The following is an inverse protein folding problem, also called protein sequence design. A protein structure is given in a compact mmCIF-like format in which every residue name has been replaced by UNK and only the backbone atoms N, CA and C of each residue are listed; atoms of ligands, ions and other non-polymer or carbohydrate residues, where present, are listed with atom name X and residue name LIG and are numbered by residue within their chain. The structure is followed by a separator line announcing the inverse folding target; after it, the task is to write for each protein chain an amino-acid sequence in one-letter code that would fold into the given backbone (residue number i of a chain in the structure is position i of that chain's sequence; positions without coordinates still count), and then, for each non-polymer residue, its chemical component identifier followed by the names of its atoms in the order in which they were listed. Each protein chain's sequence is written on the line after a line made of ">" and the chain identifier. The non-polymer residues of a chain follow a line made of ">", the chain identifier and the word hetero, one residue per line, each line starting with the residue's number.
data_IF_264703450812
#
_entry.id   IF_264703450812
#
_cell.length_a   1.000
_cell.length_b   1.000
_cell.length_c   1.000
_cell.angle_alpha   90.00
_cell.angle_beta   90.00
_cell.angle_gamma   90.00
#
_symmetry.space_group_name_H-M   'P 1'
#
loop_
_entity.id
_entity.type
_entity.pdbx_description
1 polymer ?
#
# COMPACT_ATOMS: atom_id res chain seq x y z
N UNK A 1 7.28 -8.24 -9.04
CA UNK A 1 5.92 -8.10 -8.14
C UNK A 1 4.92 -9.39 -8.20
N UNK A 2 4.09 -9.98 -7.88
CA UNK A 2 2.63 -10.86 -8.44
C UNK A 2 1.68 -9.80 -8.88
N UNK A 3 1.62 -10.45 -9.74
CA UNK A 3 0.17 -9.98 -10.82
C UNK A 3 -1.17 -9.64 -9.10
N UNK A 4 -2.14 -8.54 -9.66
CA UNK A 4 -2.47 -8.27 -8.30
C UNK A 4 -3.53 -7.33 -8.53
N UNK A 5 -5.06 -7.90 -8.69
CA UNK A 5 -6.14 -6.92 -8.42
C UNK A 5 -6.55 -5.82 -7.60
N UNK A 6 -6.14 -4.75 -7.65
CA UNK A 6 -6.73 -3.74 -6.81
C UNK A 6 -8.38 -3.32 -6.91
N UNK A 7 -9.25 -3.44 -5.89
CA UNK A 7 -10.50 -2.89 -6.07
C UNK A 7 -10.72 -1.98 -5.49
N UNK A 8 -10.88 -0.16 -5.31
CA UNK A 8 -11.54 0.42 -4.73
C UNK A 8 -12.76 1.21 -4.75
N UNK A 9 -13.15 1.15 -3.44
CA UNK A 9 -14.77 1.64 -3.78
C UNK A 9 -14.59 2.23 -2.40
N UNK A 10 -16.08 3.54 -2.95
CA UNK A 10 -16.13 4.66 -2.22
C UNK A 10 -14.66 5.63 -1.71
N UNK A 11 -14.00 5.91 -2.53
CA UNK A 11 -12.90 6.65 -2.65
C UNK A 11 -13.06 7.74 -3.36
N UNK A 12 -13.43 9.27 -3.55
CA UNK A 12 -14.29 10.35 -4.15
C UNK A 12 -14.90 9.88 -4.92
N UNK A 13 -14.65 9.86 -5.95
CA UNK A 13 -15.32 9.76 -7.41
C UNK A 13 -15.71 8.25 -7.69
N UNK A 14 -14.94 7.22 -6.77
CA UNK A 14 -15.65 6.05 -7.08
C UNK A 14 -16.19 5.71 -6.26
N UNK A 15 -17.60 5.62 -6.51
CA UNK A 15 -18.62 4.83 -5.63
C UNK A 15 -18.57 3.67 -5.73
N UNK A 16 -19.82 3.06 -5.00
CA UNK A 16 -19.88 1.43 -4.92
C UNK A 16 -20.56 0.90 -5.94
N UNK A 17 -21.15 1.70 -7.32
CA UNK A 17 -21.93 1.84 -8.50
C UNK A 17 -20.25 1.03 -9.50
N UNK A 18 -19.73 1.77 -9.56
CA UNK A 18 -18.47 2.83 -10.34
C UNK A 18 -17.02 2.08 -9.51
N UNK A 19 -17.01 1.53 -9.09
CA UNK A 19 -15.75 1.38 -8.08
C UNK A 19 -14.44 1.15 -9.12
N UNK A 20 -13.06 1.78 -8.48
CA UNK A 20 -12.10 1.54 -9.70
C UNK A 20 -11.71 0.53 -9.13
N UNK A 21 -11.42 -0.86 -10.33
CA UNK A 21 -10.93 -1.63 -10.98
C UNK A 21 -9.53 -1.79 -11.39
N UNK A 22 -8.21 -1.50 -10.95
CA UNK A 22 -7.53 -2.55 -11.50
C UNK A 22 -6.08 -3.64 -11.37
N UNK A 23 -5.37 -3.71 -12.02
CA UNK A 23 -4.60 -4.71 -11.90
C UNK A 23 -3.12 -4.38 -12.29
N UNK A 24 -2.41 -4.49 -11.37
CA UNK A 24 -1.25 -3.78 -11.50
C UNK A 24 0.13 -5.59 -11.26
N UNK A 25 0.87 -5.46 -12.42
CA UNK A 25 1.92 -6.33 -12.46
C UNK A 25 2.99 -5.75 -13.06
N UNK A 26 4.01 -6.31 -13.86
CA UNK A 26 5.73 -5.92 -14.13
C UNK A 26 5.21 -5.13 -15.40
N UNK A 27 5.88 -3.82 -15.44
CA UNK A 27 5.61 -2.94 -16.42
C UNK A 27 5.31 -1.46 -16.57
N UNK A 28 4.65 -1.12 -17.70
CA UNK A 28 4.05 0.52 -17.51
C UNK A 28 2.57 0.05 -17.54
N UNK A 29 2.17 0.87 -16.68
CA UNK A 29 0.37 1.11 -16.74
C UNK A 29 0.08 2.66 -16.97
N UNK A 30 -0.64 2.75 -18.07
CA UNK A 30 -1.19 4.13 -18.56
C UNK A 30 -2.31 4.24 -18.52
N UNK A 31 -2.90 5.35 -17.43
CA UNK A 31 -4.43 5.83 -17.39
C UNK A 31 -5.11 6.92 -18.25
N UNK A 32 -5.73 6.21 -19.08
CA UNK A 32 -6.52 7.33 -20.26
C UNK A 32 -7.95 7.08 -19.70
N UNK A 33 -8.25 8.50 -20.30
CA UNK A 33 -9.75 8.72 -19.97
C UNK A 33 -10.07 10.27 -20.03
N UNK A 34 -11.18 10.76 -20.30
CA UNK A 34 -11.66 11.76 -20.36
C UNK A 34 -11.82 12.93 -19.18
N UNK A 35 -11.55 14.23 -19.14
CA UNK A 35 -11.33 14.73 -17.86
C UNK A 35 -12.18 14.70 -16.83
N UNK A 36 -11.73 14.86 -15.21
CA UNK A 36 -12.54 14.26 -14.09
C UNK A 36 -13.12 13.01 -14.29
N UNK A 37 -12.43 12.28 -15.05
CA UNK A 37 -12.88 10.76 -14.75
C UNK A 37 -11.96 10.11 -13.54
N UNK A 38 -11.50 10.98 -12.75
CA UNK A 38 -10.57 10.23 -11.75
C UNK A 38 -9.03 9.46 -11.62
N UNK A 39 -8.61 10.00 -12.75
CA UNK A 39 -7.15 9.81 -13.11
C UNK A 39 -6.08 10.02 -11.95
N UNK A 40 -6.23 11.11 -11.40
CA UNK A 40 -5.55 12.36 -10.47
C UNK A 40 -6.12 11.30 -9.03
N UNK A 41 -7.01 11.66 -9.07
CA UNK A 41 -7.54 10.47 -7.76
C UNK A 41 -6.82 9.16 -7.46
N UNK A 42 -6.81 8.47 -8.39
CA UNK A 42 -6.66 7.26 -8.33
C UNK A 42 -5.05 7.25 -8.05
N UNK A 43 -4.31 8.06 -8.80
CA UNK A 43 -2.73 7.92 -8.43
C UNK A 43 -2.16 8.55 -6.93
N UNK A 44 -2.94 9.74 -6.82
CA UNK A 44 -2.81 10.60 -5.19
C UNK A 44 -2.93 9.27 -4.28
N UNK A 45 -3.73 8.36 -4.33
CA UNK A 45 -4.42 7.06 -3.03
C UNK A 45 -3.44 6.57 -2.72
N UNK A 46 -2.66 5.92 -3.87
CA UNK A 46 -0.77 5.47 -3.50
C UNK A 46 -0.20 6.21 -2.22
N UNK A 47 0.16 7.61 -2.66
CA UNK A 47 0.70 8.55 -2.10
C UNK A 47 0.02 9.10 -0.64
N UNK A 48 -1.48 9.07 -0.30
CA UNK A 48 -2.49 9.70 0.32
C UNK A 48 -2.45 9.04 2.08
N UNK A 49 -2.04 7.30 1.25
CA UNK A 49 -2.37 5.99 2.24
C UNK A 49 -0.63 5.84 2.45
N UNK A 50 0.18 6.21 2.44
CA UNK A 50 1.52 5.70 2.57
C UNK A 50 1.93 5.04 3.41
N UNK A 51 1.19 5.59 4.82
CA UNK A 51 1.33 5.12 6.20
C UNK A 51 0.65 3.53 6.23
N UNK A 52 -0.36 3.13 5.64
CA UNK A 52 -0.82 2.01 5.37
C UNK A 52 0.06 1.21 4.86
N UNK A 53 1.00 1.70 3.78
CA UNK A 53 1.23 0.75 2.67
C UNK A 53 2.65 0.00 3.50
N UNK A 54 3.41 1.55 4.25
CA UNK A 54 4.39 0.98 5.13
C UNK A 54 3.84 0.32 6.16
N UNK A 55 2.99 0.26 7.19
CA UNK A 55 2.95 -0.72 8.37
C UNK A 55 2.18 -2.00 7.42
N UNK A 56 1.83 -1.68 6.76
CA UNK A 56 1.39 -3.50 5.49
C UNK A 56 2.58 -4.02 4.85
N UNK A 57 3.73 -3.70 5.11
CA UNK A 57 4.93 -4.05 4.17
C UNK A 57 5.90 -4.73 4.88
N UNK A 58 5.68 -5.04 6.46
CA UNK A 58 5.70 -5.80 7.28
C UNK A 58 4.79 -7.10 7.30
N UNK A 59 5.82 -8.04 6.94
CA UNK A 59 4.95 -9.39 7.46
C UNK A 59 3.86 -9.50 8.69
N UNK A 60 4.67 -9.17 9.87
CA UNK A 60 4.32 -9.35 11.23
C UNK A 60 2.91 -8.17 11.57
N UNK A 61 3.18 -7.13 11.00
CA UNK A 61 2.13 -6.46 11.22
C UNK A 61 0.93 -6.50 10.21
N UNK A 62 1.24 -6.65 9.19
CA UNK A 62 -0.42 -7.43 8.65
C UNK A 62 -1.09 -8.05 9.64
N UNK A 63 -0.68 -9.53 9.96
CA UNK A 63 -1.62 -10.36 11.15
C UNK A 63 -2.04 -9.63 12.44
N UNK A 64 -1.04 -8.96 12.99
CA UNK A 64 -1.70 -8.45 14.30
C UNK A 64 -2.30 -7.15 13.62
N UNK A 65 -2.55 -6.29 12.75
CA UNK A 65 -3.13 -5.39 12.28
C UNK A 65 -4.76 -6.35 11.92
N UNK A 66 -4.65 -7.54 11.17
CA UNK A 66 -5.94 -8.28 10.95
C UNK A 66 -6.39 -8.98 12.53
N UNK A 67 -5.89 -9.53 13.28
CA UNK A 67 -6.07 -9.64 14.86
C UNK A 67 -6.72 -8.83 15.70
N UNK A 68 -5.97 -7.16 14.99
CA UNK A 68 -7.02 -6.14 16.16
C UNK A 68 -8.09 -5.46 15.68
N UNK A 69 -8.92 -4.93 16.10
CA UNK A 69 -10.29 -4.39 15.83
C UNK A 69 -10.03 -3.27 14.92
N UNK A 70 -8.96 -2.55 14.73
CA UNK A 70 -8.98 -1.24 14.51
C UNK A 70 -7.74 -0.79 14.40
N UNK A 71 -7.05 -0.25 13.59
CA UNK A 71 -5.39 0.39 13.83
C UNK A 71 -5.62 2.41 13.28
N UNK A 72 -5.01 3.19 14.02
CA UNK A 72 -5.20 4.35 13.15
C UNK A 72 -4.46 4.79 12.60
N UNK A 73 -4.76 5.50 11.36
CA UNK A 73 -3.69 6.10 10.54
C UNK A 73 -3.54 7.44 10.37
N UNK A 74 -3.03 8.61 9.61
CA UNK A 74 -2.79 9.68 9.46
C UNK A 74 -3.35 10.03 7.95
N UNK A 75 -3.66 10.39 7.18
CA UNK A 75 -3.84 10.90 5.61
C UNK A 75 -2.90 11.89 5.40
N UNK A 76 -2.22 11.43 4.37
CA UNK A 76 -0.98 12.54 4.34
C UNK A 76 -1.46 13.50 3.00
N UNK A 77 -1.04 14.55 2.70
CA UNK A 77 -1.73 15.79 1.82
C UNK A 77 -3.26 15.79 1.73
N UNK A 78 -3.46 15.49 2.75
CA UNK A 78 -5.29 15.94 2.56
C UNK A 78 -5.28 16.92 3.98
N UNK A 79 -6.13 17.73 4.04
CA UNK A 79 -6.30 18.94 5.17
C UNK A 79 -7.88 17.88 5.94
N UNK A 80 -8.67 17.63 5.11
CA UNK A 80 -9.86 17.23 5.45
C UNK A 80 -9.56 15.93 5.24
N UNK A 81 -9.78 14.63 6.46
CA UNK A 81 -9.86 13.35 6.20
C UNK A 81 -11.26 12.99 5.86
N UNK A 82 -12.54 13.51 5.48
CA UNK A 82 -13.65 13.15 4.80
C UNK A 82 -13.26 13.47 3.49
N UNK A 83 -12.27 14.03 3.00
CA UNK A 83 -12.06 14.20 1.48
C UNK A 83 -11.52 12.94 0.71
N UNK A 84 -11.63 12.04 0.99
CA UNK A 84 -11.05 10.44 1.18
C UNK A 84 -12.24 9.95 0.69
N UNK A 85 -13.30 10.16 0.91
CA UNK A 85 -14.88 9.59 0.82
C UNK A 85 -15.45 10.04 -0.25
N UNK A 86 -16.36 9.40 -1.06
CA UNK A 86 -17.31 9.96 -1.71
C UNK A 86 -18.25 10.50 -1.78
N UNK A 87 -18.98 12.02 -2.40
CA UNK A 87 -20.02 12.96 -1.81
C UNK A 87 -21.07 12.02 -2.18
N UNK A 88 -21.06 11.31 -3.05
CA UNK A 88 -22.11 10.38 -3.61
C UNK A 88 -22.84 9.57 -2.36
N UNK A 89 -22.58 8.97 -1.76
CA UNK A 89 -22.62 8.36 -0.12
C UNK A 89 -22.15 8.55 0.98
N UNK A 90 -22.95 7.45 2.33
CA UNK A 90 -22.35 7.87 3.39
C UNK A 90 -21.99 6.70 3.78
N UNK A 91 -21.32 5.59 3.11
CA UNK A 91 -20.62 4.08 3.57
C UNK A 91 -19.33 4.49 3.83
N UNK A 92 -18.88 3.30 4.50
CA UNK A 92 -17.11 3.50 5.09
C UNK A 92 -16.32 3.36 2.97
N UNK A 93 -15.34 3.14 3.22
CA UNK A 93 -14.46 3.39 2.06
C UNK A 93 -13.74 1.77 2.36
N UNK A 94 -13.37 1.56 1.40
CA UNK A 94 -12.94 -0.05 1.18
C UNK A 94 -11.58 -0.58 -0.09
N UNK A 95 -10.71 -0.77 0.02
CA UNK A 95 -9.56 -1.13 -0.46
C UNK A 95 -9.40 -2.66 -0.14
N UNK A 96 -9.20 -3.27 -2.16
CA UNK A 96 -9.16 -4.84 -2.04
C UNK A 96 -8.02 -5.01 -2.68
N UNK A 97 -7.00 -5.79 -1.99
CA UNK A 97 -5.93 -6.45 -2.70
C UNK A 97 -5.96 -8.14 -3.22
N UNK A 98 -6.20 -8.07 -4.19
CA UNK A 98 -6.33 -9.88 -4.71
C UNK A 98 -5.28 -10.34 -5.21
N UNK A 99 -4.68 -10.97 -5.34
CA UNK A 99 -3.67 -12.45 -5.61
C UNK A 99 -3.93 -13.61 -6.06
N UNK A 100 -3.23 -14.03 -7.62
CA UNK A 100 -3.48 -15.13 -7.73
C UNK A 100 -2.51 -16.15 -7.40
N UNK A 101 -3.43 -16.96 -6.76
CA UNK A 101 -2.88 -18.02 -6.00
C UNK A 101 -2.97 -19.64 -6.50
N UNK A 102 -1.86 -19.60 -7.08
CA UNK A 102 -2.25 -20.61 -8.65
C UNK A 102 -1.61 -21.79 -8.26
N UNK A 103 -0.62 -21.90 -7.13
CA UNK A 103 0.40 -22.98 -6.83
C UNK A 103 0.09 -23.76 -5.02
N UNK A 104 -0.79 -22.81 -4.08
CA UNK A 104 -0.25 -23.40 -2.88
C UNK A 104 -1.41 -23.72 -2.34
N UNK A 105 -2.78 -23.23 -3.16
CA UNK A 105 -3.81 -24.16 -2.10
C UNK A 105 -3.66 -25.97 -2.32
N UNK A 106 -3.24 -26.62 -3.15
CA UNK A 106 -2.51 -27.56 -2.80
C UNK A 106 -1.61 -28.38 -2.82
N UNK A 107 -0.72 -27.95 -1.76
CA UNK A 107 -0.11 -28.43 -0.90
C UNK A 107 -0.72 -28.96 0.57
N UNK A 108 -0.91 -30.25 0.42
CA UNK A 108 -1.17 -31.48 1.66
C UNK A 108 0.03 -31.24 2.68
N UNK A 109 0.33 -30.04 3.34
CA UNK A 109 1.39 -30.08 4.18
C UNK A 109 0.68 -29.97 5.92
N UNK A 110 0.82 -30.80 6.39
CA UNK A 110 0.98 -31.22 7.93
C UNK A 110 1.68 -30.15 8.64
N UNK A 111 1.14 -28.96 9.31
CA UNK A 111 -0.29 -28.54 9.12
C UNK A 111 -0.61 -27.82 8.14
N UNK A 112 -2.03 -27.65 8.23
CA UNK A 112 -2.86 -27.50 7.12
C UNK A 112 -2.28 -25.75 6.97
N UNK A 113 -2.01 -25.04 5.92
CA UNK A 113 -1.87 -23.49 5.66
C UNK A 113 -2.77 -22.83 5.58
N UNK A 114 -2.95 -21.60 5.68
CA UNK A 114 -3.65 -20.44 5.62
C UNK A 114 -3.33 -20.00 4.52
N UNK A 115 -3.32 -19.70 3.45
CA UNK A 115 -2.88 -18.74 2.36
C UNK A 115 -4.06 -17.82 2.36
N UNK A 116 -4.00 -16.83 2.52
CA UNK A 116 -4.75 -15.36 2.38
C UNK A 116 -4.71 -14.89 1.08
N UNK A 117 -5.08 -15.12 0.02
CA UNK A 117 -5.18 -14.39 -1.36
C UNK A 117 -5.93 -12.98 -1.77
N UNK A 118 -7.00 -12.53 -0.94
CA UNK A 118 -6.91 -11.34 -0.70
C UNK A 118 -7.50 -10.64 1.02
N UNK A 119 -7.21 -9.30 0.95
CA UNK A 119 -7.33 -8.65 1.83
C UNK A 119 -7.75 -7.35 1.34
N UNK A 120 -8.84 -6.54 2.98
CA UNK A 120 -9.49 -5.62 2.11
C UNK A 120 -9.10 -4.81 3.62
N UNK A 121 -8.89 -3.76 3.77
CA UNK A 121 -9.09 -2.46 4.58
C UNK A 121 -10.06 -1.39 3.93
N UNK A 122 -10.61 -1.28 5.28
CA UNK A 122 -11.86 -0.46 5.60
C UNK A 122 -11.51 0.86 6.51
N UNK A 123 -11.63 1.82 6.03
CA UNK A 123 -12.55 2.70 7.47
C UNK A 123 -13.64 3.59 7.23
N UNK A 124 -14.69 3.62 8.31
CA UNK A 124 -15.67 4.51 8.35
C UNK A 124 -15.63 5.48 8.16
N UNK A 125 -16.87 5.86 7.44
CA UNK A 125 -16.65 7.63 7.21
C UNK A 125 -16.67 8.58 8.49
N UNK A 126 -17.47 8.09 9.60
CA UNK A 126 -17.38 8.67 11.34
C UNK A 126 -15.94 8.47 11.88
N UNK A 127 -15.16 7.67 11.66
CA UNK A 127 -13.90 7.76 12.00
C UNK A 127 -12.94 7.31 11.11
N UNK A 128 -12.95 8.41 9.92
CA UNK A 128 -11.99 7.79 8.68
C UNK A 128 -10.11 8.15 9.03
N UNK A 129 -9.94 7.98 10.39
CA UNK A 129 -8.52 7.78 10.78
C UNK A 129 -8.66 6.30 11.24
N UNK A 130 -9.31 5.58 11.69
CA UNK A 130 -9.28 4.32 12.04
C UNK A 130 -9.62 3.21 10.56
N UNK A 131 -8.87 2.57 10.60
CA UNK A 131 -8.85 1.21 9.94
C UNK A 131 -9.14 0.32 10.41
N UNK A 132 -9.81 -1.01 9.91
CA UNK A 132 -9.79 -2.19 9.61
C UNK A 132 -9.25 -3.12 8.45
N UNK A 133 -8.65 -3.71 9.49
CA UNK A 133 -7.85 -5.07 8.28
C UNK A 133 -8.99 -6.38 8.29
N UNK A 134 -9.07 -6.64 6.91
CA UNK A 134 -9.99 -8.45 6.66
C UNK A 134 -8.80 -9.21 5.82
N UNK A 135 -8.49 -10.57 6.30
CA UNK A 135 -7.43 -11.29 5.36
C UNK A 135 -8.87 -12.28 4.92
N UNK A 136 -8.87 -12.68 3.52
CA UNK A 136 -10.22 -14.06 3.04
C UNK A 136 -9.18 -15.05 2.61
N UNK A 137 -9.39 -15.88 2.58
CA UNK A 137 -8.85 -17.01 1.88
C UNK A 137 -9.99 -17.80 1.16
N UNK A 138 -9.52 -18.21 0.08
CA UNK A 138 -10.44 -19.16 -1.40
C UNK A 138 -11.18 -20.54 -0.42
N UNK A 139 -10.62 -20.77 0.76
CA UNK A 139 -10.77 -22.35 1.52
C UNK A 139 -11.55 -21.74 2.66
N UNK A 140 -11.30 -20.95 3.00
CA UNK A 140 -11.87 -20.55 4.31
C UNK A 140 -13.19 -19.36 4.76
N UNK A 141 -12.83 -18.67 3.56
CA UNK A 141 -13.61 -17.05 3.50
C UNK A 141 -12.87 -16.34 4.63
N UNK A 142 -13.50 -15.60 5.25
CA UNK A 142 -12.89 -14.44 6.24
C UNK A 142 -12.04 -15.40 7.04
N UNK A 143 -11.26 -14.80 7.31
CA UNK A 143 -10.05 -15.36 8.47
C UNK A 143 -10.48 -14.52 9.99
N UNK A 144 -10.93 -15.27 10.72
CA UNK A 144 -10.52 -14.71 12.15
C UNK A 144 -9.37 -14.96 12.74
N UNK A 145 -8.11 -13.79 13.37
CA UNK A 145 -7.10 -14.15 13.99
C UNK A 145 -7.68 -13.43 15.03
N UNK A 146 -6.84 -14.05 15.87
CA UNK A 146 -6.39 -13.62 17.60
C UNK A 146 -5.11 -13.15 17.89
N UNK A 147 -4.53 -11.80 18.46
CA UNK A 147 -4.21 -11.42 18.83
C UNK A 147 -2.90 -12.05 19.88
N UNK A 148 -3.90 -12.95 20.91
CA UNK A 148 -2.48 -14.12 21.55
C UNK A 148 -2.46 -15.07 21.13
N UNK A 149 -2.53 -15.37 20.12
CA UNK A 149 -2.61 -16.71 19.32
C UNK A 149 -1.44 -16.27 18.03
N UNK A 150 -0.76 -14.82 17.90
CA UNK A 150 -0.06 -14.88 17.07
C UNK A 150 1.56 -14.98 17.67
N UNK A 151 2.58 -15.67 17.08
CA UNK A 151 3.77 -15.86 17.56
C UNK A 151 4.94 -16.02 16.29
N UNK A 152 5.47 -14.90 16.25
CA UNK A 152 6.47 -14.78 15.21
C UNK A 152 7.15 -15.91 15.51
N UNK A 153 8.11 -16.09 14.10
CA UNK A 153 8.39 -17.10 14.02
C UNK A 153 9.78 -16.93 12.52
N UNK A 154 11.10 -16.94 12.37
CA UNK A 154 11.69 -16.67 11.18
C UNK A 154 10.82 -16.01 10.25
N UNK A 155 10.61 -14.72 10.47
CA UNK A 155 9.70 -13.42 9.44
C UNK A 155 8.73 -14.93 8.83
N UNK A 156 7.78 -15.13 9.73
CA UNK A 156 6.54 -15.86 9.35
C UNK A 156 5.97 -15.74 10.28
N UNK A 157 5.02 -15.61 10.61
CA UNK A 157 3.61 -16.00 11.28
C UNK A 157 2.37 -16.77 11.35
N UNK A 158 2.72 -17.52 12.54
CA UNK A 158 2.16 -18.71 13.06
C UNK A 158 0.55 -18.21 13.80
N UNK A 159 -0.40 -18.71 13.21
CA UNK A 159 -1.30 -18.95 13.73
C UNK A 159 -1.68 -20.13 14.77
N UNK A 160 -2.19 -20.20 15.69
CA UNK A 160 -2.77 -20.87 16.67
C UNK A 160 -4.51 -21.35 16.38
N UNK A 161 -4.93 -21.26 15.24
CA UNK A 161 -6.71 -21.17 15.11
C UNK A 161 -7.29 -23.15 15.63
N UNK A 162 -8.44 -22.94 16.66
CA UNK A 162 -8.95 -24.59 16.73
C UNK A 162 -7.41 -25.35 17.12
N UNK A 163 -6.87 -25.05 18.24
CA UNK A 163 -6.04 -26.22 18.87
C UNK A 163 -4.80 -26.88 17.92
N UNK A 164 -5.37 -26.37 16.12
CA UNK A 164 -3.81 -26.55 15.26
C UNK A 164 -3.21 -25.55 15.10
N UNK A 165 -2.08 -25.79 14.28
CA UNK A 165 -1.06 -24.43 13.77
C UNK A 165 -1.18 -24.23 12.57
N UNK A 166 -1.77 -23.23 12.68
CA UNK A 166 -1.57 -22.81 11.17
C UNK A 166 -0.70 -22.00 10.69
N UNK A 167 0.06 -22.05 9.65
CA UNK A 167 0.51 -21.20 9.66
C UNK A 167 -0.11 -20.33 7.74
N UNK A 168 0.27 -18.59 8.73
CA UNK A 168 0.08 -17.50 7.71
C UNK A 168 0.89 -17.04 7.55
N UNK A 169 0.65 -17.23 5.64
CA UNK A 169 1.86 -16.51 4.81
C UNK A 169 1.09 -15.31 4.18
N UNK A 170 2.21 -14.00 4.58
CA UNK A 170 1.55 -12.65 4.50
C UNK A 170 2.19 -12.15 3.81
N UNK A 171 3.75 -12.71 3.28
CA UNK A 171 4.98 -12.52 2.63
C UNK A 171 4.43 -11.60 1.10
N UNK A 172 3.58 -12.62 0.45
CA UNK A 172 3.08 -11.88 -1.33
C UNK A 172 2.55 -10.55 -0.91
N UNK A 173 1.72 -10.27 0.54
CA UNK A 173 1.33 -9.19 0.47
C UNK A 173 2.12 -7.66 0.63
N UNK A 174 3.02 -8.32 1.86
CA UNK A 174 4.25 -7.04 2.58
C UNK A 174 5.19 -7.31 1.35
N UNK A 175 5.27 -7.81 0.13
CA UNK A 175 6.46 -7.32 -0.98
C UNK A 175 5.51 -6.49 -1.86
N UNK A 176 4.20 -6.77 -1.91
CA UNK A 176 3.58 -5.54 -2.73
C UNK A 176 2.67 -4.45 -1.87
N UNK A 177 2.87 -4.46 -0.68
CA UNK A 177 3.28 -3.06 0.16
C UNK A 177 4.19 -2.50 0.04
N UNK A 178 5.26 -3.28 0.25
CA UNK A 178 6.71 -2.67 0.40
C UNK A 178 6.69 -2.04 -1.13
N UNK A 179 6.66 -2.42 -2.32
CA UNK A 179 6.42 -1.88 -3.60
C UNK A 179 5.28 -0.40 -3.73
N UNK A 180 4.66 -0.73 -2.91
CA UNK A 180 3.37 0.51 -2.97
C UNK A 180 3.96 1.99 -2.08
N UNK A 181 4.61 1.39 -1.42
CA UNK A 181 5.40 2.03 -0.22
C UNK A 181 6.75 2.91 -0.45
N UNK A 182 7.72 1.85 -1.29
CA UNK A 182 8.49 2.39 -2.31
C UNK A 182 8.32 3.62 -3.30
N UNK A 183 6.99 3.54 -3.38
CA UNK A 183 6.87 4.24 -4.77
C UNK A 183 6.57 5.71 -4.95
N UNK A 184 6.71 6.34 -5.79
CA UNK A 184 7.25 7.83 -6.02
C UNK A 184 5.76 8.47 -6.83
N UNK A 185 5.08 9.07 -6.04
CA UNK A 185 3.85 10.33 -6.92
C UNK A 185 5.17 11.55 -6.93
N UNK A 186 4.78 11.88 -8.84
CA UNK A 186 4.96 12.86 -9.17
C UNK A 186 3.71 13.73 -9.89
N UNK A 187 3.58 14.74 -8.97
CA UNK A 187 2.24 15.49 -9.28
C UNK A 187 2.44 16.29 -10.66
N UNK A 188 1.35 16.51 -11.33
CA UNK A 188 1.42 17.89 -12.70
C UNK A 188 1.95 18.61 -12.18
N UNK A 189 3.63 18.71 -12.49
CA UNK A 189 3.96 20.34 -12.03
C UNK A 189 3.74 21.36 -13.44
N UNK A 190 3.43 22.28 -12.91
CA UNK A 190 2.89 23.45 -14.09
C UNK A 190 3.41 25.07 -14.29
N UNK A 191 4.45 24.93 -13.41
CA UNK A 191 5.25 25.83 -13.54
C UNK A 191 6.96 25.74 -13.00
N UNK A 192 7.68 26.04 -13.79
CA UNK A 192 9.21 25.45 -13.74
C UNK A 192 9.87 26.77 -13.08
N UNK A 193 9.11 27.84 -12.73
CA UNK A 193 10.05 28.89 -12.34
C UNK A 193 9.43 29.65 -10.85
N UNK A 194 8.90 28.58 -10.00
CA UNK A 194 8.65 28.57 -8.64
C UNK A 194 10.24 28.69 -8.03
N UNK A 195 11.05 29.62 -7.78
CA UNK A 195 11.87 29.45 -7.58
C UNK A 195 11.94 29.21 -5.34
N UNK A 196 10.89 28.80 -5.06
CA UNK A 196 10.39 28.62 -3.60
C UNK A 196 11.49 26.92 -2.80
N UNK A 197 12.60 26.50 -1.95
CA UNK A 197 12.41 25.82 -1.33
C UNK A 197 11.17 24.86 -0.96
N UNK A 198 10.80 24.40 -1.31
CA UNK A 198 9.61 23.75 -1.06
C UNK A 198 9.14 22.08 -1.35
N UNK A 199 9.48 20.98 -0.45
CA UNK A 199 8.96 19.44 -0.62
C UNK A 199 7.28 19.57 -2.08
N UNK A 200 7.82 18.73 -2.66
CA UNK A 200 6.53 18.23 -3.55
C UNK A 200 6.51 17.48 -3.72
N UNK A 201 5.47 17.14 -2.34
CA UNK A 201 5.15 15.03 -2.57
C UNK A 201 6.24 14.54 -2.62
N UNK A 202 6.75 13.68 -3.00
CA UNK A 202 7.81 12.90 -2.81
C UNK A 202 9.29 13.10 -3.60
N UNK A 203 9.17 14.33 -4.07
CA UNK A 203 10.41 15.07 -4.67
C UNK A 203 11.03 16.41 -3.90
N UNK A 204 12.19 16.96 -3.66
CA UNK A 204 12.38 18.58 -4.05
C UNK A 204 12.19 18.68 -5.12
N UNK A 205 11.84 20.32 -5.07
CA UNK A 205 12.03 21.24 -6.32
C UNK A 205 13.03 22.55 -6.04
N UNK A 206 13.04 23.46 -6.76
CA UNK A 206 13.77 24.91 -6.79
C UNK A 206 15.42 24.69 -6.37
N UNK A 207 15.15 25.50 -5.29
CA UNK A 207 16.63 25.59 -4.29
C UNK A 207 16.48 24.24 -3.35
N UNK A 208 15.82 23.70 -2.59
CA UNK A 208 15.93 22.61 -2.13
C UNK A 208 16.10 21.51 -2.95
N UNK A 209 15.92 21.22 -4.37
CA UNK A 209 16.91 20.53 -4.99
C UNK A 209 18.29 20.46 -5.03
N UNK A 210 18.55 22.09 -5.42
CA UNK A 210 19.88 22.67 -6.15
C UNK A 210 20.77 22.10 -4.91
N UNK A 211 19.88 22.76 -3.42
CA UNK A 211 21.01 22.09 -2.22
C UNK A 211 21.34 20.74 -2.18
N UNK A 212 20.42 19.98 -1.77
CA UNK A 212 20.14 18.41 -2.22
C UNK A 212 21.40 18.22 -3.19
N UNK A 213 21.23 18.51 -4.18
CA UNK A 213 22.28 18.12 -5.89
C UNK A 213 23.75 18.10 -5.37
N UNK A 214 23.64 19.65 -4.56
CA UNK A 214 25.25 20.35 -4.42
C UNK A 214 25.95 19.49 -3.40
N UNK A 215 24.78 18.97 -2.02
CA UNK A 215 25.56 18.19 -1.39
C UNK A 215 25.73 17.02 -1.25
N UNK A 216 24.93 16.32 -2.43
CA UNK A 216 25.41 15.44 -3.21
C UNK A 216 26.67 15.30 -4.13
N UNK A 217 27.27 16.49 -4.54
CA UNK A 217 28.36 16.78 -5.55
C UNK A 217 29.70 16.90 -4.52
N UNK A 218 29.47 18.08 -3.51
CA UNK A 218 30.49 18.45 -2.70
C UNK A 218 30.52 18.38 -1.43
N UNK A 219 29.54 17.30 -1.23
CA UNK A 219 29.31 16.63 0.94
C UNK A 219 30.56 16.07 1.20
N UNK A 220 30.96 15.83 2.20
CA UNK A 220 31.51 15.54 3.32
C UNK A 220 31.71 14.13 3.44
N UNK A 221 30.41 13.29 2.93
CA UNK A 221 30.01 11.66 2.83
C UNK A 221 30.68 10.86 1.16
N UNK A 222 31.83 10.71 1.63
CA UNK A 222 32.59 10.23 0.54
C UNK A 222 31.44 9.44 -0.32
N UNK A 223 30.88 7.99 0.42
CA UNK A 223 30.28 7.11 -0.16
C UNK A 223 28.52 7.59 -1.34
N UNK A 224 28.31 9.37 -0.64
CA UNK A 224 27.32 9.46 -1.71
C UNK A 224 28.34 10.43 -2.81
N UNK A 225 29.20 10.68 -2.93
CA UNK A 225 29.45 11.32 -4.07
C UNK A 225 30.13 9.80 -5.04
N UNK A 226 30.25 8.23 -3.96
CA UNK A 226 30.90 7.55 -5.23
C UNK A 226 29.69 6.91 -5.57
N UNK A 227 28.85 6.85 -5.36
CA UNK A 227 27.21 6.59 -6.20
C UNK A 227 26.91 6.91 -7.25
N UNK A 228 27.80 7.78 -8.07
CA UNK A 228 27.67 8.07 -9.11
C UNK A 228 28.66 7.82 -10.02
N UNK A 229 29.93 7.00 -9.25
CA UNK A 229 31.23 6.02 -10.73
C UNK A 229 30.42 4.64 -10.88
N UNK A 230 29.08 4.85 -12.12
CA UNK A 230 28.97 4.19 -12.90
C UNK A 230 30.60 3.31 -13.22
N UNK A 231 30.35 2.05 -13.44
CA UNK A 231 31.84 1.42 -13.93
C UNK A 231 31.93 2.22 -15.11
N UNK A 232 32.69 2.67 -15.64
CA UNK A 232 33.68 3.34 -16.69
C UNK A 232 33.30 1.39 -17.32
N UNK A 233 32.62 1.32 -18.48
CA UNK A 233 33.28 0.30 -19.32
C UNK A 233 34.54 0.23 -19.96
N UNK A 234 35.37 -0.29 -19.55
CA UNK A 234 36.53 -0.66 -20.59
C UNK A 234 36.01 -1.93 -20.72
#
# INVERSE_FOLDING_TARGET
>A
MKKTRITIKNYRCFDDKNPARIEIDNGIISFIGANNSGKSSLLKMFREFKEIWQTLSLPHSIAQFAASKSKSFSTQFINDPLEIFSDSNNRAISIEFEIETDQLDNLNLDPPHLFPNKLRITAERSLPSHWKLELFSKTKGLLSLDENRLKPENDRLILIADGALHLAFTDEFASIFSSLYNSLYIGPFRNAINVGATNYYDIQIGEGFISTWNNWKTGHIKFQNLARRLPSFQ
#
